data_IF_367215238287
#
_entry.id   IF_367215238287
#
_cell.length_a   1.000
_cell.length_b   1.000
_cell.length_c   1.000
_cell.angle_alpha   90.00
_cell.angle_beta   90.00
_cell.angle_gamma   90.00
#
_symmetry.space_group_name_H-M   'P 1'
#
loop_
_entity.id
_entity.type
_entity.pdbx_description
1 polymer ?
#
# COMPACT_ATOMS: atom_id res chain seq x y z
N UNK A 1 11.35 7.39 -8.15
CA UNK A 1 11.75 7.71 -6.99
C UNK A 1 10.67 7.79 -6.05
N UNK A 2 10.97 7.63 -4.64
CA UNK A 2 10.28 7.42 -3.63
C UNK A 2 9.54 8.23 -3.63
N UNK A 3 9.67 10.00 -3.58
CA UNK A 3 8.37 10.60 -3.62
C UNK A 3 7.29 10.43 -4.71
N UNK A 4 7.50 10.56 -5.66
CA UNK A 4 6.57 9.92 -6.57
C UNK A 4 5.48 8.90 -6.74
N UNK A 5 5.87 7.15 -6.21
CA UNK A 5 5.54 6.49 -6.08
C UNK A 5 4.72 6.89 -4.91
N UNK A 6 5.04 7.61 -3.45
CA UNK A 6 4.02 8.03 -2.97
C UNK A 6 3.41 8.60 -2.69
N UNK A 7 2.77 9.69 -3.66
CA UNK A 7 1.91 10.41 -4.12
C UNK A 7 0.40 9.64 -4.69
N UNK A 8 1.00 7.92 -5.06
CA UNK A 8 0.07 7.31 -5.15
C UNK A 8 -0.96 6.83 -3.97
N UNK A 9 -0.26 7.17 -2.91
CA UNK A 9 -1.12 6.93 -1.39
C UNK A 9 -2.21 8.18 -0.84
N UNK A 10 -2.68 7.43 -0.88
CA UNK A 10 -3.93 8.88 -0.39
C UNK A 10 -4.83 8.66 1.25
N UNK A 11 -4.88 9.93 1.88
CA UNK A 11 -5.84 9.76 3.02
C UNK A 11 -7.05 10.41 3.05
N UNK A 12 -8.09 9.79 2.58
CA UNK A 12 -9.06 10.73 2.59
C UNK A 12 -10.17 10.34 4.06
N UNK A 13 -10.91 11.58 4.27
CA UNK A 13 -11.99 11.39 5.67
C UNK A 13 -13.01 10.92 4.60
N UNK A 14 -13.61 10.27 5.04
CA UNK A 14 -14.75 9.07 4.42
C UNK A 14 -14.27 7.65 3.49
N UNK A 15 -13.15 7.67 3.05
CA UNK A 15 -12.69 6.97 2.33
C UNK A 15 -11.44 5.98 3.04
N UNK A 16 -12.00 4.74 2.98
CA UNK A 16 -11.27 3.36 3.65
C UNK A 16 -11.01 3.60 5.12
N UNK A 17 -12.39 4.30 5.93
CA UNK A 17 -12.25 4.82 7.03
C UNK A 17 -11.11 5.59 7.34
N UNK A 18 -10.43 6.41 6.24
CA UNK A 18 -9.03 7.76 6.53
C UNK A 18 -8.16 6.99 6.96
N UNK A 19 -8.06 5.47 6.54
CA UNK A 19 -6.81 4.90 6.26
C UNK A 19 -6.39 4.87 5.07
N UNK A 20 -4.74 4.64 5.29
CA UNK A 20 -4.01 5.12 3.35
C UNK A 20 -4.61 4.22 2.39
N UNK A 21 -5.15 4.81 1.39
CA UNK A 21 -5.78 4.01 -0.13
C UNK A 21 -4.83 4.26 -1.02
N UNK A 22 -5.14 3.34 -1.93
CA UNK A 22 -4.43 3.45 -3.44
C UNK A 22 -5.52 4.72 -4.20
N UNK A 23 -4.55 5.48 -5.08
CA UNK A 23 -5.19 6.97 -5.73
C UNK A 23 -6.47 6.90 -5.19
N UNK A 24 -6.69 7.24 -4.36
CA UNK A 24 -8.32 7.35 -4.09
C UNK A 24 -9.48 5.94 -4.07
N UNK A 25 -8.45 5.14 -4.57
CA UNK A 25 -9.46 4.25 -4.28
C UNK A 25 -10.21 3.14 -3.59
N UNK A 26 -10.64 2.21 -3.51
CA UNK A 26 -11.50 1.73 -2.35
C UNK A 26 -10.35 0.76 -1.65
N UNK A 27 -9.41 0.50 -2.03
CA UNK A 27 -8.67 -0.35 -1.23
C UNK A 27 -7.52 0.26 -0.70
N UNK A 28 -7.27 -0.65 0.53
CA UNK A 28 -6.31 -0.01 1.34
C UNK A 28 -4.77 -0.26 1.05
N UNK A 29 -3.94 0.28 1.83
CA UNK A 29 -2.97 -0.03 1.52
C UNK A 29 -2.56 -1.27 2.16
N UNK A 30 -3.34 -1.42 3.41
CA UNK A 30 -3.03 -3.12 4.44
C UNK A 30 -3.80 -3.94 2.97
N UNK A 31 -4.79 -3.44 2.87
CA UNK A 31 -4.88 -5.16 1.31
C UNK A 31 -4.08 -5.49 0.79
N UNK A 32 -3.27 -4.42 0.10
CA UNK A 32 -2.40 -5.06 -0.89
C UNK A 32 -1.52 -5.73 -0.07
N UNK A 33 -0.68 -4.81 1.09
CA UNK A 33 0.07 -5.95 2.14
C UNK A 33 -0.18 -6.79 2.58
N UNK A 34 -1.02 -7.40 2.62
CA UNK A 34 -2.10 -8.81 3.36
C UNK A 34 -1.80 -9.85 2.01
N UNK A 35 -2.53 -9.36 0.94
CA UNK A 35 -2.30 -10.30 -0.07
C UNK A 35 -0.49 -10.63 -0.49
N UNK A 36 -0.04 -9.61 -0.52
CA UNK A 36 1.54 -10.30 -0.62
C UNK A 36 2.49 -10.99 0.54
N UNK A 37 1.32 -10.39 1.98
CA UNK A 37 2.09 -11.58 2.78
C UNK A 37 1.62 -12.73 2.88
N UNK A 38 0.51 -12.70 2.08
CA UNK A 38 -0.27 -14.53 2.25
C UNK A 38 0.27 -15.16 0.67
N UNK A 39 1.29 -14.55 -0.05
CA UNK A 39 1.62 -14.93 -1.20
C UNK A 39 1.78 -14.45 -2.19
N UNK A 40 0.62 -14.02 -2.65
CA UNK A 40 -0.28 -13.64 -3.57
C UNK A 40 1.32 -12.51 -4.62
N UNK A 41 1.29 -12.67 -6.13
CA UNK A 41 2.23 -12.85 -6.81
C UNK A 41 1.75 -10.96 -7.30
N UNK A 42 2.58 -10.16 -7.69
CA UNK A 42 2.43 -9.34 -8.42
C UNK A 42 1.07 -8.83 -9.52
N UNK A 43 1.20 -10.08 -10.58
CA UNK A 43 0.71 -10.68 -11.33
C UNK A 43 -0.78 -11.09 -11.04
N UNK A 44 -1.10 -11.71 -9.76
CA UNK A 44 -2.16 -12.46 -9.52
C UNK A 44 -3.33 -10.62 -8.60
N UNK A 45 -2.62 -10.33 -8.21
CA UNK A 45 -3.31 -8.84 -8.00
C UNK A 45 -3.72 -8.03 -9.12
N UNK A 46 -2.63 -8.05 -9.68
CA UNK A 46 -3.19 -6.74 -10.72
C UNK A 46 -3.81 -7.64 -12.00
N UNK A 47 -4.46 -9.02 -11.60
CA UNK A 47 -5.03 -9.86 -12.16
C UNK A 47 -6.44 -9.82 -11.81
N UNK A 48 -6.68 -9.65 -10.12
CA UNK A 48 -7.77 -9.90 -9.43
C UNK A 48 -8.19 -8.08 -9.02
N UNK A 49 -7.36 -7.34 -9.37
CA UNK A 49 -7.76 -5.66 -8.79
C UNK A 49 -7.38 -4.74 -10.56
N UNK A 50 -8.18 -4.97 -11.51
CA UNK A 50 -7.63 -3.94 -12.79
C UNK A 50 -7.47 -3.12 -12.26
N UNK A 51 -8.07 -2.63 -11.57
CA UNK A 51 -7.79 -0.98 -11.53
C UNK A 51 -6.12 -0.32 -10.60
N UNK A 52 -5.54 -1.69 -10.46
CA UNK A 52 -3.80 -1.03 -9.92
C UNK A 52 -3.49 -1.73 -10.99
N UNK A 53 -2.22 -0.77 -10.78
CA UNK A 53 -1.28 -0.64 -11.72
C UNK A 53 0.16 -1.32 -10.81
N UNK A 54 1.00 -1.61 -11.80
CA UNK A 54 2.34 -2.32 -10.80
C UNK A 54 3.30 -1.28 -9.47
N UNK A 55 2.98 0.27 -10.51
CA UNK A 55 3.45 0.55 -9.63
C UNK A 55 2.72 1.18 -7.83
N UNK A 56 1.36 0.84 -8.39
CA UNK A 56 0.75 0.96 -7.02
C UNK A 56 1.21 -0.26 -6.10
N UNK A 57 1.68 -1.12 -6.32
CA UNK A 57 2.02 -2.15 -5.45
C UNK A 57 3.61 -1.74 -4.86
N UNK A 58 4.40 -1.50 -5.90
CA UNK A 58 5.25 -0.58 -5.16
C UNK A 58 5.21 0.37 -4.39
N UNK A 59 4.40 0.99 -4.46
CA UNK A 59 3.85 2.25 -3.50
C UNK A 59 3.64 1.36 -2.14
N UNK A 60 2.54 0.75 -2.31
CA UNK A 60 2.00 -0.19 -0.97
C UNK A 60 3.46 -0.04 -0.03
N UNK A 61 4.11 -0.79 -1.08
CA UNK A 61 5.33 -1.33 -0.06
C UNK A 61 6.79 -0.68 0.49
N UNK A 62 6.81 0.14 -0.31
CA UNK A 62 7.53 1.39 -0.16
C UNK A 62 6.60 2.15 1.09
N UNK A 63 5.18 2.53 0.71
CA UNK A 63 4.66 3.33 2.42
C UNK A 63 4.74 2.15 3.65
N UNK A 64 4.95 0.98 3.70
CA UNK A 64 5.35 0.07 4.94
C UNK A 64 6.96 0.23 5.49
N UNK A 65 7.46 0.35 4.17
CA UNK A 65 8.87 0.75 4.66
C UNK A 65 9.33 1.71 5.61
N UNK A 66 8.10 3.32 4.78
CA UNK A 66 8.55 4.18 5.40
C UNK A 66 7.75 4.18 6.92
N UNK A 67 6.76 3.20 7.01
CA UNK A 67 5.92 3.31 8.61
C UNK A 67 6.82 2.37 9.24
N UNK A 68 7.40 0.96 8.75
CA UNK A 68 7.98 0.38 9.43
C UNK A 68 9.90 1.41 9.98
N UNK A 69 9.99 2.19 9.72
CA UNK A 69 11.55 2.71 10.08
C UNK A 69 11.58 3.69 11.16
N UNK A 70 10.32 4.10 11.56
CA UNK A 70 10.22 5.05 13.05
C UNK A 70 10.41 4.02 14.39
N UNK A 71 11.53 4.44 15.04
CA UNK A 71 12.20 4.20 15.83
C UNK A 71 11.29 2.97 16.59
N UNK A 72 11.79 2.16 17.42
CA UNK A 72 10.52 1.22 18.35
C UNK A 72 11.73 0.50 19.39
N UNK A 73 11.85 0.23 20.03
CA UNK A 73 12.46 -0.26 20.68
C UNK A 73 12.34 -0.98 21.12
N UNK A 74 12.08 -1.70 20.88
CA UNK A 74 12.09 -3.01 21.72
C UNK A 74 12.23 -3.76 21.31
N UNK A 75 11.97 -4.07 21.46
CA UNK A 75 12.07 -4.93 20.91
C UNK A 75 12.59 -5.97 21.37
N UNK A 76 12.87 -6.14 21.74
CA UNK A 76 13.52 -7.11 21.52
C UNK A 76 14.05 -7.20 22.35
#
# INVERSE_FOLDING_TARGET
MLADRLKRISVEEGKCGGRPCIRGQRIRVTDVLELLANGASHDEILADYAFLESEDIFAAIEYAAHQADHTVLQAL
#
